data_IF_433868809568
#
_entry.id   IF_433868809568
#
_cell.length_a   1.000
_cell.length_b   1.000
_cell.length_c   1.000
_cell.angle_alpha   90.00
_cell.angle_beta   90.00
_cell.angle_gamma   90.00
#
_symmetry.space_group_name_H-M   'P 1'
#
loop_
_entity.id
_entity.type
_entity.pdbx_description
1 polymer ?
#
# COMPACT_ATOMS: atom_id res chain seq x y z
N UNK A 1 8.46 -1.74 -14.46
CA UNK A 1 8.98 -1.55 -12.85
C UNK A 1 10.49 -0.95 -12.65
N UNK A 2 11.56 -1.31 -13.35
CA UNK A 2 12.80 -1.40 -13.28
C UNK A 2 13.51 -0.16 -13.40
N UNK A 3 12.26 0.76 -14.10
CA UNK A 3 13.02 2.24 -14.60
C UNK A 3 12.92 3.24 -13.11
N UNK A 4 11.31 3.01 -12.44
CA UNK A 4 11.44 3.42 -11.58
C UNK A 4 12.28 3.24 -10.14
N UNK A 5 12.93 1.97 -9.88
CA UNK A 5 13.73 1.49 -9.15
C UNK A 5 15.13 2.23 -9.21
N UNK A 6 15.65 3.13 -10.41
CA UNK A 6 16.83 3.61 -10.37
C UNK A 6 16.71 5.26 -10.38
N UNK A 7 15.38 5.84 -10.08
CA UNK A 7 15.68 6.96 -9.81
C UNK A 7 14.65 7.98 -9.60
N UNK A 8 13.06 7.24 -8.81
CA UNK A 8 12.33 7.28 -8.28
C UNK A 8 11.34 8.04 -9.10
N UNK A 9 9.93 8.99 -8.93
CA UNK A 9 8.89 9.46 -9.34
C UNK A 9 9.55 10.30 -10.99
N UNK A 10 10.76 11.03 -10.79
CA UNK A 10 11.26 11.93 -11.95
C UNK A 10 11.87 11.18 -12.89
N UNK A 11 12.09 10.25 -12.45
CA UNK A 11 12.74 9.24 -13.78
C UNK A 11 12.37 8.45 -14.63
N UNK A 12 10.79 8.40 -13.71
CA UNK A 12 9.68 7.59 -14.43
C UNK A 12 9.57 8.12 -15.99
N UNK A 13 9.87 8.14 -17.04
CA UNK A 13 9.64 8.81 -18.49
C UNK A 13 8.68 7.59 -19.30
N UNK A 14 7.29 7.91 -19.42
CA UNK A 14 6.50 7.49 -20.34
C UNK A 14 7.34 5.98 -21.36
N UNK A 15 7.77 6.85 -22.50
CA UNK A 15 8.58 6.45 -23.22
C UNK A 15 9.50 5.59 -23.30
N UNK A 16 10.02 5.23 -22.17
CA UNK A 16 11.18 4.31 -21.25
C UNK A 16 10.39 3.43 -20.97
N UNK A 17 9.16 3.57 -20.33
CA UNK A 17 8.53 2.68 -19.93
C UNK A 17 7.62 1.81 -20.97
N UNK A 18 6.98 2.38 -22.40
CA UNK A 18 6.61 1.78 -23.56
C UNK A 18 8.16 1.08 -24.15
N UNK A 19 8.94 1.79 -23.74
CA UNK A 19 10.36 0.76 -24.74
C UNK A 19 10.75 0.26 -23.96
N UNK A 20 10.73 -0.15 -22.49
CA UNK A 20 10.96 -1.59 -21.66
C UNK A 20 9.80 -2.73 -21.74
N UNK A 21 8.83 -1.91 -22.10
CA UNK A 21 7.67 -2.71 -21.72
C UNK A 21 7.49 -3.62 -23.21
N UNK A 22 8.24 -3.87 -24.65
CA UNK A 22 8.21 -3.51 -26.27
C UNK A 22 6.59 -3.58 -26.70
N UNK A 23 6.61 -2.67 -26.31
CA UNK A 23 4.56 -1.78 -26.35
C UNK A 23 5.24 -0.59 -27.45
N UNK A 24 4.72 0.31 -27.99
CA UNK A 24 4.10 1.13 -28.81
C UNK A 24 3.75 2.34 -27.93
N UNK A 25 4.29 3.50 -27.67
CA UNK A 25 3.94 4.64 -26.62
C UNK A 25 2.69 4.98 -26.89
N UNK A 26 1.79 4.89 -28.33
CA UNK A 26 0.37 5.16 -28.18
C UNK A 26 -0.69 4.03 -27.66
N UNK A 27 0.49 3.03 -27.72
CA UNK A 27 -0.62 1.67 -26.71
C UNK A 27 -0.42 1.90 -25.05
N UNK A 28 0.73 2.62 -24.37
CA UNK A 28 0.90 2.76 -23.12
C UNK A 28 -0.07 3.62 -22.92
N UNK A 29 0.18 4.78 -23.13
CA UNK A 29 -0.99 5.78 -23.41
C UNK A 29 -2.69 5.51 -23.57
N UNK A 30 -2.80 3.99 -24.20
CA UNK A 30 -4.60 4.30 -24.45
C UNK A 30 -4.87 3.39 -23.26
N UNK A 31 -3.81 2.42 -22.07
CA UNK A 31 -4.24 2.12 -21.38
C UNK A 31 -3.98 2.77 -20.01
N UNK A 32 -2.90 3.63 -20.16
CA UNK A 32 -2.15 4.73 -18.63
C UNK A 32 -2.34 6.17 -19.41
N UNK A 33 -3.65 6.78 -18.95
CA UNK A 33 -3.15 8.25 -19.65
C UNK A 33 -1.77 9.00 -19.25
N UNK A 34 -1.48 9.17 -18.22
CA UNK A 34 -0.87 9.47 -17.68
C UNK A 34 0.37 8.76 -17.01
N UNK A 35 1.48 9.29 -16.23
CA UNK A 35 2.30 8.41 -15.93
C UNK A 35 1.66 8.52 -14.31
N UNK A 36 0.91 9.15 -13.63
CA UNK A 36 0.19 8.67 -12.64
C UNK A 36 -0.70 7.84 -12.51
N UNK A 37 -1.88 7.40 -13.56
CA UNK A 37 -2.22 6.56 -13.81
C UNK A 37 -1.61 5.12 -13.67
N UNK A 38 -0.48 4.91 -14.58
CA UNK A 38 0.56 3.94 -14.31
C UNK A 38 0.86 3.81 -12.90
N UNK A 39 1.36 4.62 -12.34
CA UNK A 39 1.86 4.28 -11.35
C UNK A 39 1.27 3.62 -10.39
N UNK A 40 -0.34 4.77 -10.32
CA UNK A 40 -1.68 4.32 -9.11
C UNK A 40 -1.97 2.84 -9.26
N UNK A 41 -1.65 2.06 -10.93
CA UNK A 41 -2.65 0.84 -11.00
C UNK A 41 -1.27 0.27 -11.16
N UNK A 42 0.47 0.77 -10.67
CA UNK A 42 1.05 -0.54 -10.48
C UNK A 42 1.08 -0.95 -9.15
N UNK A 43 0.94 0.70 -8.33
CA UNK A 43 0.39 0.12 -6.91
C UNK A 43 -0.54 -0.66 -6.43
N UNK A 44 -1.46 -0.66 -7.19
CA UNK A 44 -2.71 -1.28 -6.56
C UNK A 44 -2.39 -3.06 -7.04
N UNK A 45 -1.51 -3.20 -8.13
CA UNK A 45 -1.13 -4.24 -8.61
C UNK A 45 -0.42 -5.37 -7.77
N UNK A 46 1.14 -4.61 -7.26
CA UNK A 46 1.61 -4.52 -5.71
C UNK A 46 0.57 -5.18 -4.56
N UNK A 47 -0.13 -4.20 -4.21
CA UNK A 47 -1.17 -4.65 -3.13
C UNK A 47 -1.70 -6.02 -3.49
N UNK A 48 -2.86 -6.01 -4.07
CA UNK A 48 -3.52 -7.63 -5.20
C UNK A 48 -2.24 -8.66 -4.74
N UNK A 49 -0.83 -8.76 -5.34
CA UNK A 49 0.29 -9.40 -5.31
C UNK A 49 0.29 -9.95 -3.88
N UNK A 50 0.53 -9.10 -3.05
CA UNK A 50 0.85 -9.17 -1.51
C UNK A 50 -0.26 -9.65 -1.25
N UNK A 51 -1.58 -9.44 -1.39
CA UNK A 51 -2.86 -10.24 -0.64
C UNK A 51 -2.75 -11.96 -1.31
N UNK A 52 -2.78 -11.89 -2.44
CA UNK A 52 -2.97 -13.40 -3.08
C UNK A 52 -1.49 -14.04 -2.76
N UNK A 53 -0.66 -13.69 -2.06
CA UNK A 53 0.74 -14.52 -1.66
C UNK A 53 0.54 -14.31 -0.33
N UNK A 54 -0.42 -13.82 0.70
CA UNK A 54 -1.24 -14.28 1.94
C UNK A 54 -1.62 -15.49 2.54
N UNK A 55 -0.69 -16.49 2.66
CA UNK A 55 -1.83 -17.44 3.40
C UNK A 55 -2.30 -17.07 4.45
N UNK A 56 -3.99 -17.06 4.22
CA UNK A 56 -4.66 -16.86 5.46
C UNK A 56 -4.42 -18.25 6.86
N UNK A 57 -3.93 -18.73 6.49
CA UNK A 57 -3.41 -20.04 7.60
C UNK A 57 -2.28 -19.73 8.34
N UNK A 58 -1.71 -18.81 7.51
CA UNK A 58 -0.09 -18.41 8.22
C UNK A 58 -0.17 -17.07 8.99
N UNK A 59 -1.52 -16.84 8.92
CA UNK A 59 -1.52 -15.32 9.60
C UNK A 59 -2.27 -15.98 11.48
N UNK A 60 -1.13 -16.90 11.67
CA UNK A 60 -1.04 -16.95 13.26
C UNK A 60 -1.22 -16.46 14.01
N UNK A 61 -1.57 -15.35 14.42
CA UNK A 61 -2.25 -14.67 15.18
C UNK A 61 -3.84 -14.79 15.98
N UNK A 62 -3.43 -15.10 17.82
CA UNK A 62 -4.67 -15.32 18.31
C UNK A 62 -5.81 -14.31 18.53
N UNK A 63 -5.29 -13.02 18.13
CA UNK A 63 -5.96 -11.69 18.66
C UNK A 63 -6.21 -11.09 17.22
N UNK A 64 -7.25 -10.46 16.74
CA UNK A 64 -6.88 -9.21 15.72
C UNK A 64 -5.72 -8.37 15.20
N UNK A 65 -5.60 -8.15 16.54
CA UNK A 65 -4.19 -7.29 16.81
C UNK A 65 -3.04 -7.81 15.97
N UNK A 66 -2.69 -9.00 16.59
CA UNK A 66 -1.91 -9.69 16.24
C UNK A 66 -1.46 -9.99 14.59
N UNK A 67 -2.67 -10.16 14.06
CA UNK A 67 -2.87 -10.54 12.53
C UNK A 67 -2.92 -9.22 11.95
N UNK A 68 -3.14 -7.94 12.07
CA UNK A 68 -3.20 -6.87 12.14
C UNK A 68 -1.75 -6.55 11.74
N UNK A 69 -1.27 -6.43 13.12
CA UNK A 69 0.14 -6.21 13.15
C UNK A 69 1.13 -7.16 12.45
N UNK A 70 0.90 -8.15 11.68
CA UNK A 70 1.65 -9.19 10.49
C UNK A 70 1.15 -8.83 9.22
N UNK A 71 0.09 -8.47 9.30
CA UNK A 71 -0.29 -7.77 7.61
C UNK A 71 0.53 -6.41 7.25
N UNK A 72 0.82 -5.61 8.04
CA UNK A 72 0.86 -4.15 8.27
C UNK A 72 2.53 -4.57 7.84
N UNK A 73 3.03 -5.47 9.36
CA UNK A 73 4.69 -5.26 9.16
C UNK A 73 4.87 -6.57 7.39
N UNK A 74 4.60 -6.98 7.14
CA UNK A 74 4.24 -7.78 5.84
C UNK A 74 4.02 -6.83 4.00
N UNK A 75 3.52 -5.15 4.52
CA UNK A 75 3.80 -4.45 3.19
C UNK A 75 4.36 -4.07 3.66
N UNK A 76 4.77 -3.36 4.89
CA UNK A 76 5.91 -2.61 5.33
C UNK A 76 7.47 -3.10 4.50
N UNK A 77 7.55 -3.98 4.75
CA UNK A 77 8.79 -5.10 4.09
C UNK A 77 8.73 -5.17 3.07
N UNK A 78 7.51 -5.38 2.10
CA UNK A 78 7.52 -5.72 0.97
C UNK A 78 7.56 -3.80 0.23
N UNK A 79 7.29 -2.73 0.63
CA UNK A 79 7.33 -1.66 0.26
C UNK A 79 8.92 -1.33 0.74
N UNK A 80 9.71 -1.56 1.24
CA UNK A 80 11.00 -1.51 1.80
C UNK A 80 11.79 -1.94 0.84
N UNK A 81 12.15 -3.18 -0.29
CA UNK A 81 12.09 -4.21 -1.23
C UNK A 81 13.12 -3.02 -2.39
N UNK A 82 11.99 -1.72 -2.52
CA UNK A 82 12.57 -1.37 -3.43
C UNK A 82 11.63 0.14 -3.35
N UNK A 83 12.58 0.92 -1.93
CA UNK A 83 12.41 2.11 -2.13
C UNK A 83 11.92 3.50 -3.05
N UNK A 84 12.57 3.04 -3.89
CA UNK A 84 12.92 4.23 -5.66
C UNK A 84 11.19 3.92 -6.09
N UNK A 85 10.99 2.36 -6.26
CA UNK A 85 9.72 2.18 -6.87
C UNK A 85 8.40 2.80 -5.99
N UNK A 86 8.73 2.15 -4.27
CA UNK A 86 7.93 2.90 -3.42
C UNK A 86 7.35 4.04 -3.64
N UNK A 87 9.02 4.96 -3.82
CA UNK A 87 8.68 6.31 -3.31
C UNK A 87 7.62 7.02 -4.72
N UNK A 88 8.32 6.22 -6.09
CA UNK A 88 7.53 6.68 -7.16
C UNK A 88 6.21 6.78 -7.25
N UNK A 89 5.53 5.13 -6.66
CA UNK A 89 4.19 4.86 -6.81
C UNK A 89 3.06 5.59 -5.59
N UNK A 90 4.17 5.97 -4.28
CA UNK A 90 3.36 6.53 -3.50
C UNK A 90 3.04 8.04 -3.65
N UNK A 91 4.46 8.50 -4.38
CA UNK A 91 4.40 9.91 -4.56
C UNK A 91 3.33 10.37 -5.54
N UNK A 92 3.27 9.05 -6.89
CA UNK A 92 1.77 9.42 -7.70
C UNK A 92 0.61 8.84 -7.03
N UNK A 93 0.57 8.14 -6.17
CA UNK A 93 -1.04 8.12 -5.16
C UNK A 93 -1.51 9.60 -5.00
N UNK A 94 -0.29 9.68 -3.63
CA UNK A 94 -0.69 11.15 -3.25
C UNK A 94 -0.61 12.49 -3.67
N UNK A 95 -0.41 12.47 -5.42
CA UNK A 95 -0.41 13.45 -6.10
C UNK A 95 -1.59 13.39 -7.38
N UNK A 96 -2.24 12.35 -7.16
CA UNK A 96 -3.26 11.97 -8.03
C UNK A 96 -4.49 13.12 -7.73
N UNK A 97 -4.93 13.45 -9.34
CA UNK A 97 -6.00 14.61 -9.24
C UNK A 97 -7.29 14.01 -9.45
N UNK A 98 -8.34 14.32 -9.75
CA UNK A 98 -9.76 13.97 -10.21
C UNK A 98 -9.40 12.81 -11.71
N UNK A 99 -8.37 13.18 -12.55
CA UNK A 99 -8.48 12.42 -13.51
C UNK A 99 -8.30 11.07 -13.27
N UNK A 100 -7.60 10.49 -12.07
CA UNK A 100 -7.27 9.20 -11.72
C UNK A 100 -8.26 8.61 -10.28
N UNK A 101 -9.01 9.22 -10.12
CA UNK A 101 -9.86 9.04 -8.83
C UNK A 101 -10.17 7.69 -9.05
N UNK A 102 -10.20 7.13 -10.29
CA UNK A 102 -11.02 5.57 -10.00
C UNK A 102 -9.72 4.50 -9.51
N UNK A 103 -8.55 4.83 -10.07
CA UNK A 103 -7.07 3.59 -9.76
C UNK A 103 -7.43 4.27 -8.04
N UNK A 104 -6.90 5.52 -7.69
CA UNK A 104 -7.07 5.55 -6.36
C UNK A 104 -8.17 5.01 -5.46
N UNK A 105 -9.71 4.92 -5.85
CA UNK A 105 -10.77 4.26 -5.33
C UNK A 105 -10.11 2.82 -4.77
N UNK A 106 -9.75 2.41 -5.79
CA UNK A 106 -10.08 0.83 -6.01
C UNK A 106 -8.52 0.60 -5.08
N UNK A 107 -7.02 1.62 -5.22
CA UNK A 107 -6.43 1.27 -4.79
C UNK A 107 -6.10 1.21 -2.66
N UNK A 108 -7.30 2.25 -2.45
CA UNK A 108 -7.83 2.32 -1.50
C UNK A 108 -8.86 1.60 -0.79
N UNK A 109 -9.70 0.87 -1.44
CA UNK A 109 -10.37 -0.49 -1.79
C UNK A 109 -9.38 -1.78 -1.03
N UNK A 110 -8.49 -1.66 -1.84
CA UNK A 110 -7.59 -2.64 -1.39
C UNK A 110 -6.88 -2.97 -0.58
N UNK A 111 -6.20 -1.94 0.21
CA UNK A 111 -5.51 -1.79 1.56
C UNK A 111 -6.49 -1.86 2.66
N UNK A 112 -7.77 -1.60 2.60
CA UNK A 112 -8.52 -1.13 3.93
C UNK A 112 -9.27 -2.57 3.68
N UNK A 113 -9.60 -3.21 2.64
CA UNK A 113 -9.69 -4.58 2.77
C UNK A 113 -8.66 -5.75 3.34
N UNK A 114 -7.82 -5.37 2.90
CA UNK A 114 -6.96 -6.30 3.18
C UNK A 114 -6.57 -6.25 5.09
N UNK A 115 -6.36 -5.10 5.23
CA UNK A 115 -6.44 -4.98 6.67
C UNK A 115 -7.81 -5.05 7.70
N UNK A 116 -8.92 -5.13 6.94
CA UNK A 116 -10.07 -5.75 7.83
C UNK A 116 -10.25 -7.19 7.53
N UNK A 117 -9.87 -7.57 6.45
CA UNK A 117 -9.64 -9.58 6.63
C UNK A 117 -8.39 -10.14 7.56
N UNK A 118 -7.61 -9.16 7.66
CA UNK A 118 -6.36 -9.17 8.36
C UNK A 118 -7.00 -9.54 10.22
N UNK A 119 -8.28 -8.23 10.36
CA UNK A 119 -8.34 -8.24 11.88
C UNK A 119 -9.65 -9.37 11.83
N UNK A 120 -10.40 -10.02 10.93
CA UNK A 120 -11.59 -10.66 10.94
C UNK A 120 -11.33 -12.40 11.09
N UNK A 121 -12.14 -13.08 11.53
CA UNK A 121 -12.40 -14.64 11.52
C UNK A 121 -13.30 -14.68 10.99
N UNK A 122 -13.15 -14.87 9.69
CA UNK A 122 -14.26 -14.82 8.52
C UNK A 122 -14.40 -13.31 7.67
N UNK A 123 -15.42 -13.11 7.26
CA UNK A 123 -16.33 -12.15 6.74
C UNK A 123 -15.95 -10.67 7.34
N UNK A 124 -14.89 -9.54 7.09
CA UNK A 124 -15.15 -8.53 7.84
C UNK A 124 -16.03 -7.72 8.45
N UNK A 125 -16.48 -7.44 9.50
CA UNK A 125 -17.79 -6.37 10.10
C UNK A 125 -17.32 -4.92 9.68
N UNK A 126 -18.70 -4.08 9.00
CA UNK A 126 -18.33 -2.78 9.38
C UNK A 126 -17.41 -1.78 10.07
N UNK A 127 -17.86 -2.14 11.47
CA UNK A 127 -16.20 -1.57 12.28
C UNK A 127 -15.32 -1.99 11.67
N UNK A 128 -14.97 -3.27 12.03
CA UNK A 128 -13.77 -3.60 11.35
C UNK A 128 -13.06 -2.78 10.02
N UNK A 129 -13.88 -2.30 8.84
CA UNK A 129 -13.85 -1.56 7.46
C UNK A 129 -13.55 -0.42 7.92
N UNK A 130 -14.50 0.22 9.16
CA UNK A 130 -13.75 1.80 9.77
C UNK A 130 -12.57 1.68 10.40
N UNK A 131 -12.03 0.63 11.08
CA UNK A 131 -10.98 0.78 11.99
C UNK A 131 -9.68 0.69 11.09
N UNK A 132 -10.14 -0.28 10.31
CA UNK A 132 -9.40 -0.31 8.37
C UNK A 132 -8.77 0.74 7.41
N UNK A 133 -9.54 1.37 7.59
CA UNK A 133 -8.93 2.73 7.07
C UNK A 133 -8.84 3.71 7.79
N UNK A 134 -8.71 3.59 9.00
CA UNK A 134 -7.95 4.71 10.08
C UNK A 134 -6.57 3.85 9.60
N UNK A 135 -6.38 3.02 10.06
CA UNK A 135 -5.34 1.94 9.77
C UNK A 135 -4.35 2.68 8.39
N UNK A 136 -4.84 2.52 7.37
CA UNK A 136 -4.80 2.96 6.10
C UNK A 136 -4.43 4.03 5.82
N UNK A 137 -4.66 5.01 6.45
CA UNK A 137 -4.46 6.48 6.55
C UNK A 137 -2.79 6.63 7.81
N UNK A 138 -3.25 6.31 8.81
CA UNK A 138 -2.28 6.28 9.18
C UNK A 138 -0.59 6.01 8.29
N UNK A 139 -0.92 4.74 7.94
CA UNK A 139 0.15 3.68 7.48
C UNK A 139 0.55 4.31 6.24
N UNK A 140 0.13 5.11 5.35
CA UNK A 140 0.24 5.72 4.24
C UNK A 140 0.80 7.33 4.81
N UNK A 141 0.71 7.67 5.47
CA UNK A 141 1.06 8.66 6.59
C UNK A 141 2.56 8.39 7.02
N UNK A 142 2.52 7.49 7.33
CA UNK A 142 3.87 7.22 8.21
C UNK A 142 5.10 6.61 6.88
N UNK A 143 4.65 6.12 5.95
CA UNK A 143 4.95 5.33 4.63
C UNK A 143 5.77 6.86 4.30
N UNK A 144 5.09 7.78 3.66
CA UNK A 144 5.60 9.22 3.31
C UNK A 144 6.57 10.03 4.01
N UNK A 145 6.23 10.01 5.49
CA UNK A 145 7.28 9.87 6.79
C UNK A 145 8.84 9.71 6.34
N UNK A 146 8.74 8.40 6.52
CA UNK A 146 10.10 7.33 6.07
C UNK A 146 10.57 7.93 5.04
N UNK A 147 9.48 7.54 3.57
CA UNK A 147 10.19 7.86 2.19
C UNK A 147 11.44 9.19 2.12
N UNK A 148 10.47 10.35 2.85
CA UNK A 148 10.85 11.41 2.90
C UNK A 148 12.05 11.84 3.92
N UNK A 149 12.11 10.77 4.45
CA UNK A 149 13.49 10.67 5.47
C UNK A 149 13.35 11.68 6.90
N UNK A 150 11.79 12.14 7.09
CA UNK A 150 11.26 12.49 8.00
C UNK A 150 10.65 11.65 9.15
N UNK A 151 11.05 10.47 9.14
CA UNK A 151 11.14 9.46 9.98
C UNK A 151 11.88 8.46 9.67
N UNK A 152 12.24 7.48 11.10
CA UNK A 152 12.97 5.83 10.75
C UNK A 152 12.10 5.09 10.45
N UNK A 153 12.44 4.13 10.31
CA UNK A 153 11.92 3.06 10.24
C UNK A 153 11.22 2.29 11.54
N UNK A 154 12.15 2.71 12.59
CA UNK A 154 11.47 1.99 13.89
C UNK A 154 10.08 3.15 14.22
N UNK A 155 9.99 4.67 14.05
CA UNK A 155 9.25 5.39 14.23
C UNK A 155 8.36 5.03 14.19
N UNK A 156 8.26 5.00 12.31
CA UNK A 156 6.94 4.20 11.70
C UNK A 156 6.35 3.14 12.17
N UNK A 157 7.36 2.17 12.83
CA UNK A 157 6.90 0.97 13.51
C UNK A 157 6.22 1.12 14.80
N UNK A 158 6.86 2.24 15.68
CA UNK A 158 6.27 2.15 17.14
C UNK A 158 4.91 2.93 16.62
N UNK A 159 4.59 3.70 15.82
CA UNK A 159 3.81 4.36 15.60
C UNK A 159 2.29 3.54 14.97
N UNK A 160 2.78 2.98 14.34
CA UNK A 160 1.47 1.82 14.01
C UNK A 160 1.40 1.13 14.95
N UNK A 161 2.08 0.29 15.62
CA UNK A 161 2.08 -0.35 16.71
C UNK A 161 0.54 0.21 17.64
N UNK A 162 1.06 1.87 17.93
CA UNK A 162 0.42 2.22 19.15
C UNK A 162 -0.98 2.35 18.51
N UNK A 163 -1.02 2.97 16.96
CA UNK A 163 -2.27 2.96 16.51
C UNK A 163 -3.37 2.07 16.31
N UNK A 164 -2.57 1.29 16.13
CA UNK A 164 -3.16 -0.40 16.21
C UNK A 164 -3.87 -0.88 17.49
N UNK A 165 -2.78 -0.44 18.78
CA UNK A 165 -3.27 -0.78 20.25
C UNK A 165 -4.38 0.13 20.23
N UNK A 166 -4.64 1.18 20.26
CA UNK A 166 -5.56 2.02 20.35
C UNK A 166 -6.98 1.85 20.19
N UNK A 167 -6.84 1.58 18.17
CA UNK A 167 -8.15 1.56 17.74
C UNK A 167 -8.83 -0.01 18.32
N UNK A 168 -7.85 -0.93 18.46
CA UNK A 168 -8.64 -2.73 18.59
C UNK A 168 -8.73 -2.24 20.27
N UNK A 169 -8.05 -1.78 21.27
CA UNK A 169 -8.66 -2.10 22.53
C UNK A 169 -7.50 -3.17 23.00
N UNK A 170 -7.82 -2.98 24.27
CA UNK A 170 -6.83 -3.90 24.99
C UNK A 170 -8.23 -5.31 25.58
N UNK A 171 -8.57 -5.69 24.25
CA UNK A 171 -9.36 -7.25 24.08
C UNK A 171 -8.28 -7.96 24.86
N UNK A 172 -7.51 -8.22 25.57
CA UNK A 172 -6.78 -9.19 27.04
C UNK A 172 -7.10 -9.04 27.91
N UNK A 173 -8.64 -8.35 28.42
CA UNK A 173 -9.33 -7.73 29.85
C UNK A 173 -10.40 -8.84 29.05
N UNK A 174 -10.51 -9.98 29.16
CA UNK A 174 -11.85 -10.62 29.45
C UNK A 174 -11.33 -12.27 29.72
#
# INVERSE_FOLDING_TARGET
MAIASKGGYEAVQMRAVADRADVAVGTLYRYFPSKVHLLVSALGREFSRIDAKTDRSAVAGATPFQRLNFMVGKLNRAMQRNPLLTEAMTRAYVFADASAASEVDQVEKLIDSMFARAMANGEPTEDQYHIARVISDVWLSNLLAWLTRRASATDVSKRLDLAVRLLIGDQDSA
#
